data_IF_465678735067
#
_entry.id   IF_465678735067
#
_cell.length_a   1.000
_cell.length_b   1.000
_cell.length_c   1.000
_cell.angle_alpha   90.00
_cell.angle_beta   90.00
_cell.angle_gamma   90.00
#
_symmetry.space_group_name_H-M   'P 1'
#
loop_
_entity.id
_entity.type
_entity.pdbx_description
1 polymer ?
#
# COMPACT_ATOMS: atom_id res chain seq x y z
N UNK A 1 -5.36 -20.96 -20.10
CA UNK A 1 -4.98 -19.59 -20.25
C UNK A 1 -4.30 -19.19 -18.67
N UNK A 2 -3.04 -18.97 -18.70
CA UNK A 2 -2.68 -18.47 -17.46
C UNK A 2 -2.76 -16.84 -17.78
N UNK A 3 -4.14 -16.03 -17.17
CA UNK A 3 -3.56 -14.48 -17.47
C UNK A 3 -2.30 -13.99 -16.86
N UNK A 4 -1.35 -13.95 -17.36
CA UNK A 4 -0.04 -13.14 -16.69
C UNK A 4 -0.74 -11.75 -17.14
N UNK A 5 -0.21 -11.05 -15.50
CA UNK A 5 -0.81 -9.87 -15.49
C UNK A 5 0.43 -8.63 -15.51
N UNK A 6 0.33 -7.40 -16.53
CA UNK A 6 0.89 -6.62 -17.34
C UNK A 6 2.23 -6.07 -15.65
N UNK A 7 3.25 -6.26 -16.55
CA UNK A 7 4.52 -5.75 -15.53
C UNK A 7 4.34 -4.12 -15.69
N UNK A 8 4.02 -3.40 -15.18
CA UNK A 8 4.13 -1.76 -15.63
C UNK A 8 5.94 -1.36 -15.03
N UNK A 9 6.70 -1.40 -16.37
CA UNK A 9 7.49 -0.37 -15.97
C UNK A 9 7.85 1.10 -15.87
N UNK A 10 6.80 2.01 -15.87
CA UNK A 10 7.22 3.11 -15.96
C UNK A 10 5.93 3.31 -15.47
N UNK A 11 5.60 4.45 -14.18
CA UNK A 11 4.75 5.15 -13.62
C UNK A 11 4.40 6.27 -15.14
N UNK A 12 2.98 7.14 -14.63
CA UNK A 12 2.73 8.02 -15.95
C UNK A 12 3.49 9.28 -16.36
N UNK A 13 4.18 9.33 -15.75
CA UNK A 13 5.73 10.40 -16.43
C UNK A 13 6.62 9.79 -16.33
N UNK A 14 7.03 8.93 -17.01
CA UNK A 14 8.22 8.09 -17.29
C UNK A 14 9.49 8.23 -16.27
N UNK A 15 8.88 8.53 -14.97
CA UNK A 15 9.88 8.39 -13.75
C UNK A 15 9.68 6.98 -13.25
N UNK A 16 11.08 6.53 -12.60
CA UNK A 16 11.09 5.41 -12.08
C UNK A 16 10.42 4.73 -10.60
N UNK A 17 9.73 3.68 -11.33
CA UNK A 17 8.62 3.20 -10.60
C UNK A 17 8.48 3.78 -9.09
N UNK A 18 9.86 3.54 -8.27
CA UNK A 18 10.08 3.97 -6.75
C UNK A 18 10.19 5.49 -6.51
N UNK A 19 10.38 6.28 -7.30
CA UNK A 19 10.71 7.70 -7.35
C UNK A 19 9.03 8.31 -7.35
N UNK A 20 8.03 7.45 -8.60
CA UNK A 20 6.77 7.63 -8.67
C UNK A 20 6.26 7.60 -7.33
N UNK A 21 6.12 5.85 -6.57
CA UNK A 21 5.43 5.46 -5.76
C UNK A 21 6.00 6.55 -4.27
N UNK A 22 6.62 6.91 -4.42
CA UNK A 22 7.47 7.75 -3.14
C UNK A 22 6.86 9.27 -3.47
N UNK A 23 6.62 9.97 -4.58
CA UNK A 23 5.84 11.12 -4.66
C UNK A 23 4.49 11.12 -4.57
N UNK A 24 3.72 10.06 -4.96
CA UNK A 24 2.47 9.27 -4.26
C UNK A 24 2.21 9.00 -3.15
N UNK A 25 3.23 8.54 -2.62
CA UNK A 25 2.91 8.32 -0.87
C UNK A 25 2.97 9.63 -0.29
N UNK A 26 4.13 10.76 -0.42
CA UNK A 26 3.85 12.22 -0.10
C UNK A 26 2.32 13.01 -0.49
N UNK A 27 2.25 12.73 -1.79
CA UNK A 27 0.82 13.69 -2.16
C UNK A 27 -0.08 13.06 -0.90
N UNK A 28 -0.46 11.55 -1.52
CA UNK A 28 -1.43 11.17 -0.66
C UNK A 28 -1.14 11.19 1.43
N UNK A 29 -0.20 11.46 2.01
CA UNK A 29 0.09 11.93 3.00
C UNK A 29 -0.63 13.35 3.15
N UNK A 30 -0.15 14.03 2.51
CA UNK A 30 -0.96 15.63 2.07
C UNK A 30 -2.04 15.58 2.48
N UNK A 31 -2.61 14.67 1.50
CA UNK A 31 -4.04 14.81 1.44
C UNK A 31 -4.76 13.78 2.52
N UNK A 32 -4.46 13.00 2.90
CA UNK A 32 -4.62 12.39 4.51
C UNK A 32 -4.78 13.48 5.67
N UNK A 33 -3.51 13.86 5.96
CA UNK A 33 -3.74 14.89 6.75
C UNK A 33 -4.93 16.14 6.36
N UNK A 34 -4.99 16.43 5.24
CA UNK A 34 -6.15 17.66 5.35
C UNK A 34 -7.54 17.28 5.01
N UNK A 35 -7.68 15.53 5.17
CA UNK A 35 -9.21 14.63 5.78
C UNK A 35 -9.09 14.82 6.75
N UNK A 36 -8.33 14.69 7.74
CA UNK A 36 -8.05 14.51 9.23
C UNK A 36 -8.57 15.78 9.63
N UNK A 37 -7.88 16.78 8.84
CA UNK A 37 -8.30 18.32 9.59
C UNK A 37 -9.98 18.80 8.95
N UNK A 38 -10.55 18.32 7.86
CA UNK A 38 -11.47 18.36 7.70
C UNK A 38 -12.76 17.86 8.58
N UNK A 39 -12.35 16.31 8.31
CA UNK A 39 -13.00 15.59 9.18
C UNK A 39 -13.10 16.06 10.97
N UNK A 40 -12.22 16.31 11.35
CA UNK A 40 -12.08 16.95 12.42
C UNK A 40 -13.43 18.27 12.98
N UNK A 41 -12.82 19.16 12.01
CA UNK A 41 -13.59 20.34 11.83
C UNK A 41 -15.26 19.95 12.00
N UNK A 42 -15.99 19.19 11.03
CA UNK A 42 -16.97 19.08 11.16
C UNK A 42 -17.44 17.67 11.92
N UNK A 43 -16.79 16.87 12.57
CA UNK A 43 -16.95 16.33 13.80
C UNK A 43 -17.33 17.35 15.09
N UNK A 44 -16.37 18.17 15.61
CA UNK A 44 -16.42 19.14 16.46
C UNK A 44 -17.27 20.02 15.93
N UNK A 45 -17.90 20.88 15.15
CA UNK A 45 -19.33 21.36 14.82
C UNK A 45 -20.54 20.57 15.00
N UNK A 46 -20.29 18.99 14.77
CA UNK A 46 -21.68 18.22 15.01
C UNK A 46 -21.96 17.64 16.41
N UNK A 47 -20.86 18.01 16.92
CA UNK A 47 -20.64 17.91 18.67
C UNK A 47 -21.53 19.06 19.36
N UNK A 48 -21.05 20.33 18.51
CA UNK A 48 -21.37 21.47 18.91
C UNK A 48 -23.12 21.65 19.08
N UNK A 49 -23.48 21.42 17.27
CA UNK A 49 -25.17 20.93 17.25
C UNK A 49 -26.17 20.79 18.05
N UNK A 50 -25.35 19.10 18.57
CA UNK A 50 -26.14 18.15 19.61
C UNK A 50 -26.11 19.04 21.22
N UNK A 51 -24.94 19.71 21.24
CA UNK A 51 -24.71 20.32 22.36
C UNK A 51 -26.25 21.46 22.77
N UNK A 52 -26.43 21.97 21.49
CA UNK A 52 -27.28 23.35 21.61
C UNK A 52 -28.81 22.55 21.22
N UNK A 53 -28.66 21.90 20.81
CA UNK A 53 -30.52 21.22 20.36
C UNK A 53 -30.39 19.90 20.63
N UNK A 54 -30.80 19.50 22.32
CA UNK A 54 -30.68 18.35 22.67
C UNK A 54 -32.09 17.52 22.21
N UNK A 55 -33.22 18.47 21.67
CA UNK A 55 -34.49 18.24 21.78
C UNK A 55 -35.16 17.50 20.63
N UNK A 56 -34.68 17.58 19.47
CA UNK A 56 -35.11 17.12 18.19
C UNK A 56 -34.76 15.48 17.98
N UNK A 57 -36.26 15.31 17.47
CA UNK A 57 -36.47 13.68 17.31
C UNK A 57 -35.62 13.04 16.11
N UNK A 58 -34.33 13.93 15.65
CA UNK A 58 -33.82 13.12 14.71
C UNK A 58 -32.36 12.47 15.65
N UNK A 59 -32.34 12.46 16.96
CA UNK A 59 -30.76 12.06 17.78
C UNK A 59 -30.50 10.86 17.19
N UNK A 60 -31.18 9.49 16.68
CA UNK A 60 -30.43 8.08 16.42
C UNK A 60 -29.87 8.19 15.24
N UNK A 61 -30.55 9.33 14.31
CA UNK A 61 -29.73 9.36 13.11
C UNK A 61 -28.48 10.33 13.18
N UNK A 62 -28.39 11.14 14.03
CA UNK A 62 -27.30 12.13 14.32
C UNK A 62 -26.03 11.01 15.00
N UNK A 63 -26.43 10.08 15.89
CA UNK A 63 -25.43 9.30 16.89
C UNK A 63 -24.98 8.39 15.64
N UNK A 64 -26.19 7.82 14.84
CA UNK A 64 -25.43 6.91 13.86
C UNK A 64 -24.18 7.30 13.38
N UNK A 65 -24.58 9.06 12.63
CA UNK A 65 -23.95 9.62 11.61
C UNK A 65 -22.18 10.20 12.55
N UNK A 66 -22.48 10.23 13.56
CA UNK A 66 -21.33 10.10 14.91
C UNK A 66 -20.55 8.99 15.11
N UNK A 67 -21.17 7.75 15.21
CA UNK A 67 -20.41 6.54 15.47
C UNK A 67 -19.52 6.18 13.94
N UNK A 68 -20.32 6.47 12.69
CA UNK A 68 -20.02 6.21 11.63
C UNK A 68 -18.37 7.58 11.21
N UNK A 69 -18.43 8.57 11.72
CA UNK A 69 -17.32 9.33 11.66
C UNK A 69 -15.99 9.08 12.47
N UNK A 70 -16.59 8.44 13.62
CA UNK A 70 -15.33 7.96 14.64
C UNK A 70 -14.44 7.10 13.94
N UNK A 71 -15.48 6.12 13.58
CA UNK A 71 -14.59 4.93 13.09
C UNK A 71 -14.24 5.16 11.45
N UNK A 72 -14.35 6.48 10.76
CA UNK A 72 -13.82 7.24 9.40
C UNK A 72 -12.45 7.83 10.14
N UNK A 73 -12.33 8.51 10.92
CA UNK A 73 -11.21 9.17 11.39
C UNK A 73 -9.85 8.42 12.07
N UNK A 74 -10.61 7.06 12.81
CA UNK A 74 -9.38 6.53 13.09
C UNK A 74 -8.68 5.00 12.38
N UNK A 75 -9.48 5.21 10.88
CA UNK A 75 -9.07 4.33 9.53
C UNK A 75 -8.40 5.38 9.07
N UNK A 76 -8.51 6.55 9.09
CA UNK A 76 -7.76 7.77 8.34
C UNK A 76 -6.79 8.02 9.09
N UNK A 77 -6.26 8.04 10.39
CA UNK A 77 -5.52 7.87 11.02
C UNK A 77 -4.11 6.84 11.24
N UNK A 78 -5.05 5.73 10.78
CA UNK A 78 -4.33 4.43 10.94
C UNK A 78 -3.74 3.71 9.35
N UNK A 79 -4.31 4.71 8.22
CA UNK A 79 -3.89 4.87 6.80
C UNK A 79 -2.80 5.76 6.70
N UNK A 80 -2.87 6.83 8.03
CA UNK A 80 -1.56 8.40 7.87
C UNK A 80 -0.56 7.83 8.45
N UNK A 81 -0.44 6.85 9.44
CA UNK A 81 0.74 6.08 10.20
C UNK A 81 1.02 4.87 9.19
N UNK A 82 0.35 4.05 8.42
CA UNK A 82 0.90 3.38 7.50
C UNK A 82 1.42 4.24 6.65
N UNK A 83 1.02 5.13 5.86
CA UNK A 83 1.56 5.78 4.50
C UNK A 83 3.21 6.45 5.24
N UNK A 84 2.71 6.90 6.40
CA UNK A 84 4.56 7.45 7.51
C UNK A 84 5.46 6.24 7.05
N UNK A 85 4.68 5.14 7.72
CA UNK A 85 5.78 3.99 7.78
C UNK A 85 6.54 3.06 5.93
N UNK A 86 5.55 3.64 5.42
CA UNK A 86 5.79 3.42 3.68
C UNK A 86 6.67 4.17 2.99
N UNK A 87 6.73 5.43 3.70
CA UNK A 87 7.88 6.37 3.28
C UNK A 87 9.10 6.29 3.73
N UNK A 88 9.51 5.85 5.17
CA UNK A 88 10.22 5.75 5.86
C UNK A 88 10.80 4.35 5.07
N UNK A 89 9.95 3.19 4.83
CA UNK A 89 10.36 1.85 4.26
C UNK A 89 10.94 2.12 2.65
N UNK A 90 10.17 3.09 2.00
CA UNK A 90 10.44 3.00 0.64
C UNK A 90 12.43 4.18 0.44
N UNK A 91 12.38 4.58 1.31
CA UNK A 91 13.70 5.46 1.44
C UNK A 91 15.03 4.54 1.78
N UNK A 92 14.78 3.36 2.89
CA UNK A 92 15.83 2.41 3.84
C UNK A 92 15.83 1.42 3.03
N UNK A 93 15.51 1.41 1.52
CA UNK A 93 15.37 0.56 0.19
C UNK A 93 15.24 -1.40 0.99
N UNK A 94 14.67 -1.56 1.66
CA UNK A 94 14.48 -2.80 2.57
C UNK A 94 13.18 -3.22 1.71
N UNK A 95 13.68 -4.75 1.22
CA UNK A 95 12.89 -5.33 0.68
C UNK A 95 11.41 -6.08 1.87
N UNK A 96 11.98 -6.29 2.80
CA UNK A 96 11.05 -6.98 4.45
C UNK A 96 9.52 -6.27 4.40
N UNK A 97 10.31 -4.69 4.59
CA UNK A 97 9.58 -3.75 4.84
C UNK A 97 8.27 -3.42 3.93
N UNK A 98 8.33 -3.14 2.95
CA UNK A 98 7.69 -2.98 1.97
C UNK A 98 6.86 -4.30 1.50
N UNK A 99 7.18 -5.48 1.66
CA UNK A 99 6.55 -6.87 1.96
C UNK A 99 5.28 -6.44 2.97
N UNK A 100 5.43 -5.93 4.02
CA UNK A 100 4.72 -6.05 5.11
C UNK A 100 3.90 -4.80 5.26
N UNK A 101 4.14 -3.80 4.32
CA UNK A 101 3.30 -2.66 4.14
C UNK A 101 2.13 -3.06 3.07
N UNK A 102 2.77 -3.60 1.97
CA UNK A 102 1.61 -4.36 0.85
C UNK A 102 0.69 -5.22 1.70
N UNK A 103 0.64 -6.06 2.79
CA UNK A 103 -0.14 -6.62 3.13
C UNK A 103 -1.28 -5.59 4.40
N UNK A 104 -0.61 -4.52 4.88
CA UNK A 104 -1.01 -3.69 5.09
C UNK A 104 -2.07 -3.09 4.61
N UNK A 105 -1.35 -2.29 3.23
CA UNK A 105 -2.25 -1.59 2.42
C UNK A 105 -3.62 -2.49 2.03
N UNK A 106 -3.34 -3.56 1.86
CA UNK A 106 -4.82 -4.61 1.21
C UNK A 106 -5.51 -4.72 2.41
N UNK A 107 -4.83 -4.91 3.90
CA UNK A 107 -5.83 -4.79 4.48
C UNK A 107 -6.96 -3.49 4.64
N UNK A 108 -5.83 -2.17 4.55
CA UNK A 108 -6.78 -0.92 4.34
C UNK A 108 -8.08 -0.89 3.12
N UNK A 109 -7.55 -1.32 2.57
CA UNK A 109 -8.32 -1.32 0.71
C UNK A 109 -9.32 -1.97 0.95
N UNK A 110 -9.37 -3.33 1.79
CA UNK A 110 -10.59 -3.97 2.40
C UNK A 110 -11.39 -3.35 3.33
N UNK A 111 -10.79 -2.99 4.35
CA UNK A 111 -11.47 -1.85 5.68
C UNK A 111 -12.24 -1.09 4.70
N UNK A 112 -11.70 0.08 3.78
CA UNK A 112 -12.41 1.42 2.87
C UNK A 112 -13.49 0.63 1.99
N UNK A 113 -12.87 -0.72 1.43
CA UNK A 113 -14.58 -0.97 0.78
C UNK A 113 -15.62 -1.25 1.28
N UNK A 114 -15.43 -2.22 2.44
CA UNK A 114 -16.17 -2.95 3.86
C UNK A 114 -17.39 -1.08 3.79
N UNK A 115 -16.49 -0.28 4.23
CA UNK A 115 -17.25 0.85 5.02
C UNK A 115 -17.87 1.88 3.50
N UNK A 116 -17.07 1.86 2.78
CA UNK A 116 -17.69 2.38 1.66
C UNK A 116 -19.13 2.00 0.70
N UNK A 117 -19.21 0.04 0.84
CA UNK A 117 -20.49 -0.08 1.05
C UNK A 117 -21.25 -0.10 2.19
N UNK A 118 -21.13 -0.20 3.25
CA UNK A 118 -21.85 0.23 4.42
C UNK A 118 -22.34 1.54 3.81
N UNK A 119 -21.86 2.49 3.84
CA UNK A 119 -22.57 3.92 3.63
C UNK A 119 -23.59 4.17 2.55
N UNK A 120 -22.73 3.73 1.43
CA UNK A 120 -24.01 3.22 -0.06
C UNK A 120 -25.39 2.96 0.76
N UNK A 121 -25.36 1.66 1.16
CA UNK A 121 -26.21 1.25 1.49
C UNK A 121 -26.98 1.85 2.51
N UNK A 122 -26.84 2.37 3.81
CA UNK A 122 -27.26 3.57 4.24
C UNK A 122 -27.87 4.86 3.74
N UNK A 123 -27.01 5.08 2.78
CA UNK A 123 -27.66 6.29 1.45
C UNK A 123 -28.53 6.59 0.78
N UNK A 124 -28.72 4.90 0.13
CA UNK A 124 -29.69 4.32 -0.33
C UNK A 124 -31.35 4.13 0.40
N UNK A 125 -31.17 3.32 1.81
CA UNK A 125 -32.10 3.75 2.40
C UNK A 125 -32.25 5.14 3.11
N UNK A 126 -31.71 6.20 3.34
CA UNK A 126 -31.71 7.26 3.50
C UNK A 126 -32.79 7.78 2.52
N UNK A 127 -32.45 7.68 1.43
CA UNK A 127 -33.10 8.25 0.59
C UNK A 127 -34.26 7.91 -0.53
N UNK A 128 -34.67 6.48 0.32
CA UNK A 128 -36.43 5.71 -0.16
C UNK A 128 -36.98 6.29 1.20
N UNK A 129 -36.86 6.29 2.12
CA UNK A 129 -37.03 6.86 3.68
C UNK A 129 -37.33 8.32 3.69
N UNK A 130 -36.94 9.09 2.61
CA UNK A 130 -37.12 10.39 2.61
C UNK A 130 -38.22 10.90 1.49
N UNK A 131 -38.83 11.89 1.92
CA UNK A 131 -39.56 12.89 0.64
C UNK A 131 -38.86 13.73 -0.92
N UNK A 132 -38.15 13.63 -0.44
CA UNK A 132 -37.25 14.02 -1.77
C UNK A 132 -36.13 13.54 -2.48
N UNK A 133 -36.69 12.19 -2.87
CA UNK A 133 -36.12 11.42 -3.31
C UNK A 133 -35.28 11.55 -4.30
N UNK A 134 -35.88 12.58 -5.52
CA UNK A 134 -34.67 13.18 -6.69
C UNK A 134 -33.39 13.56 -6.44
N UNK A 135 -33.51 14.70 -5.46
CA UNK A 135 -32.20 15.32 -4.68
C UNK A 135 -31.28 14.42 -3.60
N UNK A 136 -31.77 13.64 -2.87
CA UNK A 136 -31.08 12.20 -2.24
C UNK A 136 -30.35 11.02 -3.37
N UNK A 137 -31.15 11.29 -4.47
CA UNK A 137 -30.26 10.20 -5.36
C UNK A 137 -28.92 10.70 -5.86
N UNK A 138 -29.35 12.07 -6.35
CA UNK A 138 -28.00 12.57 -6.66
C UNK A 138 -27.36 12.68 -5.87
N UNK A 139 -27.48 13.22 -4.56
CA UNK A 139 -26.21 13.24 -3.68
C UNK A 139 -25.62 11.45 -3.33
N UNK A 140 -25.99 11.14 -3.55
CA UNK A 140 -25.92 9.24 -3.40
C UNK A 140 -25.25 8.71 -4.64
N UNK A 141 -25.50 9.61 -5.95
CA UNK A 141 -24.87 9.08 -6.89
C UNK A 141 -23.27 9.46 -7.25
N UNK A 142 -23.36 10.86 -6.97
CA UNK A 142 -22.44 11.44 -6.66
C UNK A 142 -20.83 10.81 -5.77
N UNK A 143 -21.80 10.56 -4.61
CA UNK A 143 -21.10 9.57 -3.10
C UNK A 143 -20.24 8.67 -4.22
N UNK A 144 -21.25 7.61 -4.77
CA UNK A 144 -21.13 6.81 -5.20
C UNK A 144 -19.90 6.74 -6.10
N UNK A 145 -20.09 7.81 -6.97
CA UNK A 145 -18.92 8.23 -7.96
C UNK A 145 -17.54 8.25 -7.04
N UNK A 146 -17.85 9.58 -5.99
CA UNK A 146 -16.24 10.08 -4.97
C UNK A 146 -15.68 8.59 -4.98
N UNK A 147 -16.31 7.66 -4.32
CA UNK A 147 -16.15 6.66 -3.48
C UNK A 147 -15.46 5.29 -4.82
N UNK A 148 -15.85 5.53 -5.90
CA UNK A 148 -15.54 4.60 -7.03
C UNK A 148 -14.06 5.13 -7.35
N UNK A 149 -13.80 6.62 -7.21
CA UNK A 149 -12.34 7.15 -8.07
C UNK A 149 -11.78 6.52 -6.99
N UNK A 150 -11.87 6.63 -5.38
CA UNK A 150 -10.77 6.43 -4.56
C UNK A 150 -10.62 4.91 -4.57
N UNK A 151 -11.57 4.25 -4.69
CA UNK A 151 -11.32 3.06 -4.70
C UNK A 151 -10.09 2.27 -5.72
N UNK A 152 -10.39 3.07 -7.36
CA UNK A 152 -9.52 2.59 -8.52
C UNK A 152 -8.48 2.89 -8.40
N UNK A 153 -8.56 4.33 -7.67
CA UNK A 153 -6.71 4.97 -7.39
C UNK A 153 -5.99 4.34 -6.25
N UNK A 154 -7.23 3.25 -5.53
CA UNK A 154 -6.04 2.59 -4.04
C UNK A 154 -5.46 1.51 -4.46
N UNK A 155 -7.00 0.79 -6.12
CA UNK A 155 -6.38 -0.12 -6.71
C UNK A 155 -5.25 -0.07 -7.58
N UNK A 156 -4.61 1.11 -8.09
CA UNK A 156 -4.12 1.12 -8.95
C UNK A 156 -2.58 1.85 -8.01
N UNK A 157 -2.71 2.01 -6.95
CA UNK A 157 -1.45 2.00 -6.33
C UNK A 157 -1.61 0.75 -5.50
N UNK A 158 -1.85 -0.12 -5.02
CA UNK A 158 -1.90 -1.59 -4.95
C UNK A 158 -1.21 -2.25 -5.85
N UNK A 159 -1.77 -2.21 -7.21
CA UNK A 159 -0.90 -2.71 -8.27
C UNK A 159 0.79 -2.21 -9.15
N UNK A 160 0.82 -1.16 -8.46
CA UNK A 160 2.23 -0.50 -8.49
C UNK A 160 3.21 -0.67 -7.57
N UNK A 161 2.66 -0.84 -6.30
CA UNK A 161 2.99 -1.72 -5.10
C UNK A 161 3.87 -2.82 -5.42
N UNK A 162 3.02 -3.88 -5.66
CA UNK A 162 3.14 -5.07 -6.33
C UNK A 162 4.24 -4.90 -7.25
N UNK A 163 4.22 -4.46 -8.39
CA UNK A 163 5.04 -3.97 -9.72
C UNK A 163 6.41 -4.07 -9.17
N UNK A 164 6.48 -3.57 -7.97
CA UNK A 164 7.59 -3.13 -7.80
C UNK A 164 8.40 -4.17 -6.51
N UNK A 165 7.53 -5.14 -5.72
CA UNK A 165 7.98 -5.87 -4.93
C UNK A 165 8.10 -7.08 -6.07
N UNK A 166 7.99 -7.36 -7.37
CA UNK A 166 7.76 -7.97 -8.59
C UNK A 166 9.23 -7.89 -8.92
N UNK A 167 9.42 -6.92 -9.01
CA UNK A 167 10.67 -6.67 -9.30
C UNK A 167 12.52 -6.20 -8.43
N UNK A 168 11.99 -5.59 -7.14
CA UNK A 168 12.69 -6.26 -6.62
C UNK A 168 13.37 -7.72 -6.25
N UNK A 169 12.44 -8.62 -6.19
CA UNK A 169 12.43 -10.19 -6.34
C UNK A 169 13.42 -10.67 -7.41
N UNK A 170 12.85 -10.44 -8.38
CA UNK A 170 14.04 -10.35 -9.88
C UNK A 170 15.93 -9.69 -9.88
N UNK A 171 15.49 -8.68 -8.92
CA UNK A 171 16.61 -8.37 -9.17
C UNK A 171 18.00 -8.87 -8.55
N UNK A 172 17.28 -9.49 -7.45
CA UNK A 172 18.24 -10.68 -6.69
C UNK A 172 19.00 -11.55 -7.17
N UNK A 173 18.39 -12.32 -8.18
CA UNK A 173 18.93 -12.93 -9.49
C UNK A 173 19.17 -11.97 -10.60
N UNK A 174 20.63 -11.77 -10.94
CA UNK A 174 21.11 -11.43 -12.16
C UNK A 174 21.51 -12.94 -12.48
N UNK A 175 20.90 -13.18 -13.87
CA UNK A 175 20.94 -14.09 -14.67
C UNK A 175 21.61 -13.49 -15.54
N UNK A 176 22.62 -13.69 -16.11
CA UNK A 176 23.29 -13.77 -17.61
C UNK A 176 23.00 -14.27 -18.52
N UNK A 177 22.50 -14.30 -19.33
CA UNK A 177 21.94 -15.48 -20.31
C UNK A 177 23.41 -14.60 -21.54
N UNK A 178 24.42 -15.68 -21.41
CA UNK A 178 25.13 -15.52 -23.10
C UNK A 178 24.88 -15.98 -23.89
N UNK A 179 24.31 -15.83 -24.88
CA UNK A 179 23.08 -16.09 -25.77
C UNK A 179 24.33 -17.02 -26.66
N UNK A 180 25.65 -16.15 -27.09
CA UNK A 180 26.79 -16.79 -27.82
C UNK A 180 27.09 -18.14 -27.34
N UNK A 181 27.25 -18.38 -25.79
CA UNK A 181 27.93 -19.40 -25.22
C UNK A 181 26.74 -20.78 -24.80
N UNK A 182 25.87 -20.41 -24.76
CA UNK A 182 24.41 -21.33 -23.70
C UNK A 182 24.76 -21.46 -22.15
N UNK A 183 25.30 -20.54 -21.78
CA UNK A 183 26.06 -20.63 -20.50
C UNK A 183 25.03 -19.66 -19.95
N UNK A 184 24.32 -20.31 -18.80
CA UNK A 184 23.57 -19.63 -17.82
C UNK A 184 24.35 -19.46 -16.53
N UNK A 185 24.65 -17.96 -15.98
CA UNK A 185 25.21 -17.99 -14.60
C UNK A 185 24.38 -16.95 -14.07
N UNK A 186 24.03 -17.45 -12.91
CA UNK A 186 23.11 -17.21 -12.00
C UNK A 186 23.76 -16.47 -10.88
N UNK A 187 23.83 -15.57 -10.38
CA UNK A 187 24.23 -14.78 -9.39
C UNK A 187 23.40 -14.36 -8.27
N UNK A 188 23.38 -15.04 -7.46
CA UNK A 188 22.93 -14.64 -6.05
C UNK A 188 23.82 -13.67 -5.36
N UNK A 189 23.05 -12.24 -5.06
CA UNK A 189 23.64 -11.84 -3.94
C UNK A 189 22.54 -11.59 -2.87
N UNK A 190 23.14 -12.65 -2.01
CA UNK A 190 22.86 -12.85 -0.50
C UNK A 190 22.87 -11.27 0.41
N UNK A 191 21.87 -10.67 0.58
CA UNK A 191 21.80 -9.53 1.90
C UNK A 191 22.66 -9.71 2.96
N UNK A 192 23.70 -8.99 2.66
CA UNK A 192 24.76 -9.11 3.98
C UNK A 192 23.88 -8.93 5.20
N UNK A 193 22.99 -8.68 6.21
CA UNK A 193 22.46 -9.00 7.03
C UNK A 193 23.78 -8.49 8.15
N UNK A 194 24.01 -7.02 7.74
CA UNK A 194 24.00 -6.36 9.05
C UNK A 194 24.23 -6.55 10.51
N UNK A 195 23.79 -8.08 10.89
CA UNK A 195 23.64 -8.30 12.24
C UNK A 195 24.86 -8.02 12.89
N UNK A 196 24.84 -7.92 13.81
CA UNK A 196 26.50 -7.58 15.10
C UNK A 196 26.15 -9.04 15.92
N UNK A 197 26.47 -9.73 15.55
CA UNK A 197 27.27 -10.95 15.71
C UNK A 197 28.72 -11.11 16.09
N UNK A 198 29.14 -11.33 16.92
CA UNK A 198 30.39 -11.27 17.37
C UNK A 198 31.12 -12.62 16.87
N UNK A 199 32.53 -12.54 16.38
CA UNK A 199 33.90 -13.59 16.21
C UNK A 199 33.13 -14.54 17.25
N UNK A 200 33.21 -15.62 15.86
CA UNK A 200 33.92 -16.81 16.08
C UNK A 200 35.13 -17.04 15.19
N UNK A 201 36.80 -17.41 15.27
CA UNK A 201 37.10 -17.56 14.01
C UNK A 201 37.13 -19.32 14.44
N UNK A 202 36.80 -20.00 13.48
CA UNK A 202 36.79 -21.65 13.05
C UNK A 202 38.08 -21.88 11.66
N UNK A 203 38.86 -22.68 12.56
CA UNK A 203 40.44 -23.10 12.48
C UNK A 203 40.19 -24.22 11.44
N UNK A 204 40.43 -24.29 10.22
CA UNK A 204 40.23 -25.47 9.33
C UNK A 204 41.30 -25.41 8.06
N UNK A 205 42.46 -25.10 8.18
CA UNK A 205 43.21 -25.68 7.30
C UNK A 205 43.10 -27.18 6.85
N UNK A 206 43.17 -27.50 5.56
CA UNK A 206 43.60 -28.62 4.95
C UNK A 206 44.06 -28.67 3.39
N UNK A 207 45.50 -28.09 3.04
CA UNK A 207 45.52 -29.24 2.19
C UNK A 207 45.63 -28.92 0.49
N UNK A 208 46.32 -28.09 -0.32
CA UNK A 208 46.84 -28.69 -1.54
C UNK A 208 47.65 -29.51 -1.84
N UNK A 209 46.89 -30.41 -3.10
CA UNK A 209 47.57 -31.27 -3.77
C UNK A 209 47.25 -30.37 -5.11
N UNK A 210 48.99 -30.47 -5.48
CA UNK A 210 49.27 -29.88 -7.33
C UNK A 210 49.43 -31.47 -7.16
N UNK A 211 48.93 -32.00 -8.64
CA UNK A 211 49.38 -33.24 -9.38
C UNK A 211 50.07 -32.43 -10.53
N UNK A 212 51.11 -32.39 -10.54
CA UNK A 212 51.98 -32.34 -11.68
C UNK A 212 52.19 -33.19 -12.10
N UNK A 213 51.88 -33.88 -13.18
CA UNK A 213 52.22 -34.68 -14.39
C UNK A 213 53.11 -34.51 -15.51
N UNK A 214 54.76 -34.72 -14.80
CA UNK A 214 55.49 -34.88 -16.22
C UNK A 214 55.69 -36.32 -16.81
N UNK A 215 55.57 -36.63 -17.57
CA UNK A 215 56.17 -37.83 -18.35
C UNK A 215 56.85 -37.27 -19.75
N UNK A 216 58.06 -37.78 -19.68
CA UNK A 216 59.15 -37.32 -21.10
C UNK A 216 59.00 -38.77 -21.74
N UNK A 217 59.36 -38.58 -23.14
CA UNK A 217 60.32 -39.55 -24.22
C UNK A 217 60.31 -40.16 -23.83
N UNK A 218 60.11 -41.37 -24.89
CA UNK A 218 60.79 -42.08 -25.85
C UNK A 218 60.24 -42.45 -27.21
#
# INVERSE_FOLDING_TARGET
>A
MRGEIPVFRRCCFCLPLRYGLLAWGYFKLIADAFLIFLMSYVFINALIMIRIHPYNAHISQVYTGLIISMIAVTLFFTDFIVTIVFIVGGHKKNVRLIRVFYFLSMGMWVATFLLASFTVVLSIYNALTNNNVFLRLGFALIEFCFYFVVLAVQTYFLLLLRSEIIKLRSSGEFRFVNNAAEAECTMRCDEVVVGTETVKPDTTEKEIKAETVIVASN
#
